data_IF_624358194009
#
_entry.id   IF_624358194009
#
_cell.length_a   1.000
_cell.length_b   1.000
_cell.length_c   1.000
_cell.angle_alpha   90.00
_cell.angle_beta   90.00
_cell.angle_gamma   90.00
#
_symmetry.space_group_name_H-M   'P 1'
#
loop_
_entity.id
_entity.type
_entity.pdbx_description
1 polymer ?
#
# COMPACT_ATOMS: atom_id res chain seq x y z
N UNK A 1 -22.88 -1.75 10.52
CA UNK A 1 -21.45 -2.30 9.12
C UNK A 1 -21.55 -3.71 9.59
N UNK A 2 -21.35 -4.38 8.47
CA UNK A 2 -21.17 -6.23 8.55
C UNK A 2 -19.48 -5.69 8.40
N UNK A 3 -18.92 -6.67 9.92
CA UNK A 3 -17.49 -6.45 9.89
C UNK A 3 -16.92 -7.73 8.75
N UNK A 4 -16.06 -7.28 8.22
CA UNK A 4 -15.50 -8.26 7.24
C UNK A 4 -14.94 -9.63 8.21
N UNK A 5 -14.79 -10.78 7.19
CA UNK A 5 -14.24 -11.73 8.36
C UNK A 5 -13.00 -11.37 8.23
N UNK A 6 -12.18 -12.46 9.09
CA UNK A 6 -10.64 -11.98 9.54
C UNK A 6 -10.09 -13.19 8.25
N UNK A 7 -10.77 -13.59 7.47
CA UNK A 7 -10.05 -14.11 6.65
C UNK A 7 -9.96 -13.35 5.39
N UNK A 8 -11.24 -12.60 4.99
CA UNK A 8 -11.35 -11.32 4.02
C UNK A 8 -10.43 -10.48 4.25
N UNK A 9 -10.51 -10.12 5.46
CA UNK A 9 -9.15 -9.06 5.99
C UNK A 9 -7.43 -9.43 5.64
N UNK A 10 -7.55 -10.59 6.03
CA UNK A 10 -6.32 -10.79 5.96
C UNK A 10 -5.68 -11.27 4.09
N UNK A 11 -6.62 -11.51 3.29
CA UNK A 11 -6.78 -11.43 2.00
C UNK A 11 -6.47 -10.29 1.40
N UNK A 12 -7.36 -9.35 1.88
CA UNK A 12 -7.05 -8.15 1.29
C UNK A 12 -5.67 -7.24 1.57
N UNK A 13 -5.02 -7.60 3.02
CA UNK A 13 -4.11 -6.90 3.96
C UNK A 13 -2.71 -7.63 3.28
N UNK A 14 -2.78 -9.17 2.47
CA UNK A 14 -1.85 -9.64 2.03
C UNK A 14 -1.65 -9.34 0.75
N UNK A 15 -3.16 -9.57 -0.25
CA UNK A 15 -2.62 -9.37 -1.88
C UNK A 15 -3.19 -8.24 -2.42
N UNK A 16 -3.63 -7.42 -2.08
CA UNK A 16 -4.28 -6.49 -2.37
C UNK A 16 -3.74 -5.19 -2.09
N UNK A 17 -3.88 -4.13 -2.94
CA UNK A 17 -3.30 -2.30 -2.43
C UNK A 17 -4.32 -1.89 -1.60
N UNK A 18 -4.88 -0.60 -1.15
CA UNK A 18 -5.47 0.27 -0.85
C UNK A 18 -6.66 0.17 -1.51
N UNK A 19 -6.75 0.06 -3.04
CA UNK A 19 -7.54 -0.07 -3.80
C UNK A 19 -8.20 -1.09 -4.35
N UNK A 20 -7.84 -2.01 -3.47
CA UNK A 20 -8.54 -3.83 -4.33
C UNK A 20 -7.75 -4.04 -5.51
N UNK A 21 -6.37 -3.41 -5.49
CA UNK A 21 -5.26 -4.15 -6.72
C UNK A 21 -4.47 -4.98 -6.91
N UNK A 22 -4.73 -6.04 -7.15
CA UNK A 22 -3.36 -7.09 -6.89
C UNK A 22 -1.69 -6.33 -6.75
N UNK A 23 -1.16 -6.55 -5.27
CA UNK A 23 0.04 -5.99 -5.64
C UNK A 23 1.27 -6.36 -6.51
N UNK A 24 1.82 -5.26 -7.28
CA UNK A 24 2.56 -4.64 -8.24
C UNK A 24 4.28 -6.40 -8.10
N UNK A 25 4.28 -6.17 -6.56
CA UNK A 25 5.17 -7.79 -6.55
C UNK A 25 4.79 -8.68 -6.76
N UNK A 26 3.28 -9.20 -6.71
CA UNK A 26 3.25 -10.17 -7.60
C UNK A 26 2.82 -10.16 -8.54
N UNK A 27 2.73 -9.33 -9.39
CA UNK A 27 2.61 -9.25 -11.40
C UNK A 27 4.31 -9.61 -11.42
N UNK A 28 5.39 -8.40 -10.79
CA UNK A 28 6.77 -8.81 -12.24
C UNK A 28 7.86 -8.72 -10.97
N UNK A 29 7.42 -9.08 -9.89
CA UNK A 29 9.20 -9.13 -8.99
C UNK A 29 9.76 -10.79 -9.31
N UNK A 30 10.85 -10.56 -9.61
CA UNK A 30 11.18 -12.11 -10.13
C UNK A 30 10.98 -13.22 -9.17
N UNK A 31 10.96 -13.18 -8.02
CA UNK A 31 10.82 -14.13 -6.55
C UNK A 31 9.23 -14.08 -6.78
N UNK A 32 8.64 -12.77 -6.06
CA UNK A 32 6.95 -12.97 -5.40
C UNK A 32 6.45 -12.70 -6.48
N UNK A 33 6.56 -13.10 -7.71
CA UNK A 33 5.64 -13.32 -9.00
C UNK A 33 5.25 -14.79 -8.78
N UNK A 34 5.63 -15.63 -8.30
CA UNK A 34 5.43 -17.02 -8.31
C UNK A 34 5.88 -17.39 -9.91
N UNK A 35 4.84 -18.26 -10.35
CA UNK A 35 5.53 -18.57 -11.32
C UNK A 35 4.45 -17.95 -12.49
N UNK A 36 4.11 -16.68 -12.43
CA UNK A 36 3.95 -15.32 -13.04
C UNK A 36 2.66 -15.93 -14.15
N UNK A 37 1.71 -16.79 -13.13
CA UNK A 37 0.25 -17.37 -13.78
C UNK A 37 -1.20 -16.23 -13.49
N UNK A 38 -0.45 -15.43 -12.47
CA UNK A 38 -1.69 -14.43 -11.99
C UNK A 38 -0.97 -13.09 -12.26
N UNK A 39 -2.36 -12.04 -12.66
CA UNK A 39 -1.53 -10.81 -13.06
C UNK A 39 -3.01 -9.60 -12.29
N UNK A 40 -3.18 -8.66 -13.40
CA UNK A 40 -3.68 -7.50 -13.29
C UNK A 40 -5.47 -7.97 -13.45
N UNK A 41 -5.82 -9.31 -13.66
CA UNK A 41 -7.23 -10.07 -13.75
C UNK A 41 -7.38 -9.29 -12.41
N UNK A 42 -7.04 -9.82 -11.47
CA UNK A 42 -7.68 -9.47 -9.91
C UNK A 42 -7.65 -8.32 -9.76
N UNK A 43 -7.74 -7.18 -10.90
CA UNK A 43 -7.83 -5.70 -10.47
C UNK A 43 -8.94 -5.28 -10.66
N UNK A 44 -10.40 -6.37 -11.63
CA UNK A 44 -11.20 -5.90 -11.76
C UNK A 44 -12.32 -7.18 -11.54
N UNK A 45 -13.77 -7.33 -11.33
CA UNK A 45 -14.72 -8.52 -11.45
C UNK A 45 -14.92 -8.79 -10.16
N UNK A 46 -15.79 -10.27 -10.21
CA UNK A 46 -15.92 -10.35 -9.07
C UNK A 46 -15.52 -11.97 -8.47
N UNK A 47 -15.18 -11.93 -6.60
CA UNK A 47 -14.29 -12.49 -6.76
C UNK A 47 -15.26 -13.50 -5.39
N UNK A 48 -14.84 -14.83 -5.74
CA UNK A 48 -15.18 -16.07 -4.53
C UNK A 48 -14.16 -16.45 -3.36
N UNK A 49 -15.02 -16.13 -2.40
CA UNK A 49 -13.74 -16.29 -0.91
C UNK A 49 -13.96 -18.02 -0.48
N UNK A 50 -13.31 -18.68 -0.22
CA UNK A 50 -13.30 -20.21 0.36
C UNK A 50 -12.67 -19.91 1.52
N UNK A 51 -13.16 -19.36 3.10
CA UNK A 51 -12.89 -19.36 4.06
C UNK A 51 -12.39 -20.45 4.60
N UNK A 52 -13.21 -21.35 4.71
CA UNK A 52 -13.52 -22.46 5.48
C UNK A 52 -13.00 -23.54 4.24
N UNK A 53 -13.08 -25.04 4.22
CA UNK A 53 -13.66 -26.36 3.34
C UNK A 53 -13.21 -27.09 3.91
N UNK A 54 -14.50 -28.17 4.94
CA UNK A 54 -14.20 -29.30 5.61
C UNK A 54 -14.90 -30.34 4.94
N UNK A 55 -13.26 -31.54 5.62
CA UNK A 55 -13.91 -32.99 5.04
C UNK A 55 -13.84 -33.95 5.97
N UNK A 56 -14.87 -34.06 6.32
CA UNK A 56 -15.39 -35.32 7.38
C UNK A 56 -15.65 -36.83 6.54
N UNK A 57 -14.37 -37.46 7.07
CA UNK A 57 -14.12 -39.09 6.55
C UNK A 57 -13.22 -39.60 7.14
N UNK A 58 -13.86 -40.81 7.28
CA UNK A 58 -13.33 -42.03 7.89
C UNK A 58 -12.13 -42.72 7.52
N UNK A 59 -12.49 -42.54 5.84
CA UNK A 59 -11.74 -42.73 4.63
C UNK A 59 -11.09 -42.03 3.66
N UNK A 60 -10.18 -41.19 3.68
CA UNK A 60 -9.82 -40.16 3.08
C UNK A 60 -8.69 -40.48 1.75
N UNK A 61 -9.46 -41.83 1.73
CA UNK A 61 -8.11 -42.13 0.37
C UNK A 61 -9.09 -41.86 -0.85
N UNK A 62 -9.79 -41.36 -1.27
CA UNK A 62 -10.60 -41.09 -2.84
C UNK A 62 -11.00 -39.75 -2.57
N UNK A 63 -11.02 -39.38 -3.94
CA UNK A 63 -11.14 -38.07 -4.39
C UNK A 63 -13.00 -37.41 -4.33
N UNK A 64 -13.28 -38.11 -3.42
CA UNK A 64 -14.65 -37.22 -2.45
C UNK A 64 -14.46 -35.62 -2.14
N UNK A 65 -13.11 -35.04 -1.49
CA UNK A 65 -13.30 -34.05 -1.71
C UNK A 65 -12.79 -32.91 -2.61
N UNK A 66 -12.51 -33.85 -4.01
CA UNK A 66 -12.90 -33.09 -5.01
C UNK A 66 -13.45 -33.13 -5.77
N UNK A 67 -14.14 -34.01 -5.83
CA UNK A 67 -15.58 -34.20 -6.08
C UNK A 67 -16.57 -32.78 -5.70
N UNK A 68 -16.57 -32.87 -4.28
CA UNK A 68 -17.70 -32.04 -3.80
C UNK A 68 -17.16 -30.49 -3.79
N UNK A 69 -15.77 -30.51 -4.01
CA UNK A 69 -15.58 -29.07 -4.38
C UNK A 69 -15.85 -28.66 -6.19
N UNK A 70 -15.53 -29.98 -7.09
CA UNK A 70 -16.30 -29.68 -8.70
C UNK A 70 -17.81 -29.53 -8.70
N UNK A 71 -18.25 -30.59 -7.60
CA UNK A 71 -19.82 -29.83 -7.66
C UNK A 71 -20.20 -28.75 -7.43
N UNK A 72 -19.54 -28.06 -6.45
CA UNK A 72 -20.18 -27.36 -5.90
C UNK A 72 -19.65 -25.66 -7.19
N UNK A 73 -18.56 -25.93 -7.51
CA UNK A 73 -18.26 -24.99 -8.74
C UNK A 73 -18.58 -25.11 -9.52
N UNK A 74 -19.23 -26.46 -10.28
CA UNK A 74 -20.32 -26.30 -11.51
C UNK A 74 -21.53 -26.19 -10.87
N UNK A 75 -22.16 -25.86 -9.88
CA UNK A 75 -23.17 -25.31 -9.82
C UNK A 75 -23.52 -23.68 -10.02
N UNK A 76 -22.08 -23.07 -9.21
CA UNK A 76 -21.94 -21.74 -9.46
C UNK A 76 -21.31 -21.13 -10.78
N UNK A 77 -21.17 -22.14 -11.55
CA UNK A 77 -20.59 -21.95 -12.60
C UNK A 77 -22.03 -21.25 -13.54
N UNK A 78 -23.27 -22.31 -13.53
CA UNK A 78 -24.01 -22.60 -13.76
C UNK A 78 -25.11 -21.66 -13.75
N UNK A 79 -24.85 -20.41 -12.58
CA UNK A 79 -25.36 -19.39 -12.03
C UNK A 79 -25.12 -17.74 -12.79
N UNK A 80 -23.93 -18.02 -13.63
CA UNK A 80 -23.57 -16.82 -14.23
C UNK A 80 -22.56 -15.65 -13.98
N UNK A 81 -21.95 -15.08 -14.55
CA UNK A 81 -20.84 -14.19 -14.50
C UNK A 81 -19.46 -15.20 -13.95
N UNK A 82 -18.25 -15.05 -15.01
CA UNK A 82 -16.84 -15.76 -14.56
C UNK A 82 -16.28 -14.72 -13.11
N UNK A 83 -15.79 -15.47 -12.07
CA UNK A 83 -15.26 -14.69 -11.44
C UNK A 83 -13.99 -15.54 -10.70
N UNK A 84 -13.14 -15.25 -10.06
CA UNK A 84 -12.09 -15.77 -9.66
C UNK A 84 -12.20 -16.26 -8.63
N UNK A 85 -11.60 -17.90 -7.93
CA UNK A 85 -12.07 -18.30 -6.49
C UNK A 85 -10.04 -18.45 -5.98
N UNK A 86 -10.24 -17.51 -4.92
CA UNK A 86 -9.65 -17.54 -3.94
C UNK A 86 -9.38 -18.40 -2.67
N UNK A 87 -8.66 -18.65 -2.00
CA UNK A 87 -8.40 -19.47 -0.99
C UNK A 87 -7.01 -19.73 0.04
N UNK A 88 -7.43 -19.50 1.30
CA UNK A 88 -6.06 -19.30 1.94
C UNK A 88 -5.55 -21.18 1.70
N UNK A 89 -4.00 -21.06 2.17
CA UNK A 89 -3.94 -22.83 2.29
C UNK A 89 -4.06 -23.24 3.91
N UNK A 90 -4.43 -22.73 5.46
CA UNK A 90 -4.96 -22.83 6.07
C UNK A 90 -6.68 -23.16 6.03
N UNK A 91 -7.31 -22.82 4.94
CA UNK A 91 -8.42 -23.10 4.97
C UNK A 91 -9.51 -24.60 5.03
N UNK A 92 -8.55 -25.27 4.36
CA UNK A 92 -8.84 -26.87 4.63
C UNK A 92 -8.89 -27.55 5.76
N UNK A 93 -10.08 -27.99 6.62
CA UNK A 93 -10.58 -28.55 7.42
C UNK A 93 -10.33 -29.81 7.32
N UNK A 94 -9.35 -31.11 7.46
CA UNK A 94 -9.96 -32.55 7.79
C UNK A 94 -9.85 -32.89 9.42
N UNK A 95 -11.06 -33.50 9.52
CA UNK A 95 -12.01 -34.03 10.74
C UNK A 95 -11.57 -35.79 10.54
N UNK A 96 -10.62 -36.27 11.24
CA UNK A 96 -10.73 -37.67 11.22
C UNK A 96 -11.23 -38.79 12.30
N UNK A 97 -12.61 -38.73 12.37
CA UNK A 97 -13.32 -39.04 13.57
C UNK A 97 -12.94 -40.92 14.04
N UNK A 98 -12.00 -40.44 14.89
CA UNK A 98 -11.86 -41.90 14.78
C UNK A 98 -12.31 -41.79 16.45
N UNK A 99 -13.58 -43.08 16.54
CA UNK A 99 -14.22 -43.10 17.63
C UNK A 99 -13.49 -43.91 18.73
N UNK A 100 -12.17 -44.04 18.67
CA UNK A 100 -11.41 -44.89 19.25
C UNK A 100 -9.76 -44.59 19.43
N UNK A 101 -9.81 -43.93 20.46
CA UNK A 101 -7.72 -43.69 20.66
C UNK A 101 -7.21 -43.44 20.23
N UNK A 102 -6.52 -42.24 20.56
CA UNK A 102 -5.09 -41.71 20.75
C UNK A 102 -5.18 -40.45 19.77
N UNK A 103 -4.71 -39.84 19.65
CA UNK A 103 -4.21 -38.57 19.14
C UNK A 103 -2.87 -38.98 18.53
N UNK A 104 -3.02 -39.08 17.27
CA UNK A 104 -1.98 -39.08 16.14
C UNK A 104 -2.32 -37.60 16.27
N UNK A 105 -1.73 -36.29 16.57
CA UNK A 105 -1.70 -35.09 15.91
C UNK A 105 -0.81 -35.66 14.60
N UNK A 106 -1.35 -35.38 13.44
CA UNK A 106 -0.61 -35.09 12.25
C UNK A 106 0.07 -33.63 12.83
N UNK A 107 1.84 -33.94 12.66
CA UNK A 107 2.30 -32.84 12.88
C UNK A 107 2.27 -31.80 11.66
N UNK A 108 2.11 -30.20 12.43
CA UNK A 108 1.76 -29.04 11.57
C UNK A 108 2.37 -29.21 9.55
N UNK A 109 3.21 -29.81 9.66
CA UNK A 109 3.87 -30.21 8.26
C UNK A 109 3.24 -31.03 7.60
N UNK A 110 2.72 -31.78 8.02
CA UNK A 110 1.92 -33.06 7.07
C UNK A 110 0.63 -32.65 7.00
N UNK A 111 0.02 -32.05 7.62
CA UNK A 111 -1.53 -30.56 7.34
C UNK A 111 -0.92 -29.95 6.25
N UNK A 112 -0.07 -28.99 6.12
CA UNK A 112 -0.16 -27.97 5.01
C UNK A 112 0.29 -28.84 3.80
N UNK A 113 1.57 -29.68 3.89
CA UNK A 113 2.01 -30.56 2.59
C UNK A 113 0.63 -31.37 2.07
N UNK A 114 -0.57 -31.98 2.97
CA UNK A 114 -2.12 -32.24 2.67
C UNK A 114 -2.69 -31.44 1.88
N UNK A 115 -2.80 -30.19 2.35
CA UNK A 115 -3.84 -29.19 1.93
C UNK A 115 -3.22 -28.45 0.83
N UNK A 116 -2.29 -27.99 0.46
CA UNK A 116 -1.56 -28.13 -0.61
C UNK A 116 -1.72 -28.81 -1.78
N UNK A 117 -1.66 -30.16 -2.06
CA UNK A 117 -1.97 -31.27 -2.29
C UNK A 117 -3.61 -31.24 -3.23
N UNK A 118 -3.86 -30.87 -1.70
CA UNK A 118 -5.89 -31.08 -2.28
C UNK A 118 -6.16 -29.62 -3.03
N UNK A 119 -6.13 -28.68 -2.75
CA UNK A 119 -5.89 -27.22 -3.81
C UNK A 119 -5.49 -27.52 -5.22
N UNK A 120 -4.47 -27.72 -5.42
CA UNK A 120 -3.78 -28.29 -6.45
C UNK A 120 -4.65 -28.92 -7.44
N UNK A 121 -5.21 -30.49 -6.71
CA UNK A 121 -5.79 -31.27 -7.22
C UNK A 121 -7.38 -30.94 -8.26
N UNK A 122 -7.79 -30.19 -7.15
CA UNK A 122 -8.75 -28.99 -7.63
C UNK A 122 -8.71 -28.35 -8.61
N UNK A 123 -7.61 -28.39 -8.85
CA UNK A 123 -7.38 -27.23 -9.84
C UNK A 123 -6.55 -25.78 -9.52
N UNK A 124 -6.73 -25.10 -8.35
CA UNK A 124 -6.31 -24.04 -7.60
C UNK A 124 -4.49 -24.13 -8.07
N UNK A 125 -4.02 -22.44 -8.11
CA UNK A 125 -2.41 -22.35 -8.59
C UNK A 125 -2.23 -21.21 -7.24
N UNK A 126 -0.81 -21.16 -6.99
CA UNK A 126 -0.49 -20.12 -6.32
C UNK A 126 -0.97 -18.79 -6.78
N UNK A 127 -0.84 -17.80 -5.66
CA UNK A 127 -0.95 -16.39 -5.99
C UNK A 127 0.53 -16.06 -5.79
N UNK A 128 1.71 -16.07 -6.55
CA UNK A 128 2.52 -15.62 -6.16
C UNK A 128 3.16 -15.92 -5.33
N UNK A 129 4.13 -15.76 -4.40
CA UNK A 129 4.91 -16.37 -2.93
C UNK A 129 4.32 -16.00 -1.60
N UNK A 130 2.69 -16.25 -2.12
CA UNK A 130 2.24 -15.91 -0.57
C UNK A 130 1.29 -17.35 -0.68
N UNK A 131 0.48 -17.38 0.79
CA UNK A 131 -0.08 -18.79 0.78
C UNK A 131 -1.34 -18.95 0.76
N UNK A 132 -2.17 -17.53 -0.58
CA UNK A 132 -3.14 -17.85 -1.39
C UNK A 132 -2.94 -18.22 -2.37
N UNK A 133 -3.93 -18.97 -3.01
CA UNK A 133 -4.25 -19.68 -4.00
C UNK A 133 -5.87 -19.70 -4.72
N UNK A 134 -5.22 -19.01 -6.27
CA UNK A 134 -6.55 -19.08 -7.11
C UNK A 134 -6.86 -19.83 -7.89
N UNK A 135 -8.15 -19.84 -8.23
CA UNK A 135 -8.66 -20.63 -9.32
C UNK A 135 -9.55 -19.95 -10.43
N UNK A 136 -9.36 -20.02 -11.47
CA UNK A 136 -9.96 -19.84 -13.44
C UNK A 136 -10.83 -20.20 -13.49
N UNK A 137 -12.38 -19.69 -13.98
CA UNK A 137 -13.26 -20.62 -14.51
C UNK A 137 -12.86 -20.79 -15.87
N UNK A 138 -12.36 -19.54 -16.58
CA UNK A 138 -11.35 -19.50 -17.87
C UNK A 138 -10.78 -20.87 -18.22
N UNK A 139 -11.18 -21.79 -18.72
CA UNK A 139 -10.21 -23.03 -19.10
C UNK A 139 -9.17 -22.89 -20.13
N UNK A 140 -8.85 -21.71 -20.30
CA UNK A 140 -7.63 -20.89 -21.11
C UNK A 140 -6.56 -20.04 -20.46
N UNK A 141 -7.00 -20.41 -19.02
CA UNK A 141 -6.03 -19.43 -18.52
C UNK A 141 -5.29 -19.87 -17.79
N UNK A 142 -3.72 -19.46 -17.80
CA UNK A 142 -2.22 -20.21 -17.74
C UNK A 142 -2.71 -21.18 -16.57
N UNK A 143 -3.02 -20.33 -15.36
CA UNK A 143 -3.40 -21.47 -14.38
C UNK A 143 -3.72 -22.58 -14.51
N UNK A 144 -4.89 -22.50 -15.16
CA UNK A 144 -5.27 -24.26 -15.66
C UNK A 144 -4.82 -24.59 -16.63
N UNK A 145 -3.86 -24.34 -17.15
CA UNK A 145 -2.78 -24.86 -18.00
C UNK A 145 -1.03 -25.46 -17.31
N UNK A 146 -1.39 -24.50 -16.23
CA UNK A 146 0.16 -25.36 -15.29
C UNK A 146 -0.17 -26.54 -14.47
N UNK A 147 0.73 -27.62 -14.64
CA UNK A 147 0.25 -29.05 -14.08
C UNK A 147 0.60 -28.67 -11.99
N UNK A 148 -0.26 -29.40 -11.58
CA UNK A 148 0.25 -28.97 -9.71
C UNK A 148 1.75 -29.53 -9.54
N UNK A 149 2.33 -30.77 -10.01
CA UNK A 149 4.07 -30.34 -9.50
C UNK A 149 4.76 -29.60 -10.38
N UNK A 150 4.21 -28.43 -11.07
CA UNK A 150 4.61 -27.50 -11.88
C UNK A 150 4.62 -26.16 -10.96
N UNK A 151 3.95 -26.02 -10.31
CA UNK A 151 3.15 -25.08 -9.36
C UNK A 151 4.53 -24.38 -8.23
N UNK A 152 4.07 -23.09 -8.02
CA UNK A 152 5.08 -22.68 -7.19
C UNK A 152 5.03 -22.91 -5.50
N UNK A 153 6.38 -23.79 -5.00
CA UNK A 153 6.40 -23.94 -3.88
C UNK A 153 7.10 -22.93 -3.20
N UNK A 154 6.48 -22.57 -2.24
CA UNK A 154 6.71 -21.53 -1.17
C UNK A 154 7.95 -21.91 -0.26
N UNK A 155 9.21 -21.40 0.16
CA UNK A 155 10.47 -22.03 0.92
C UNK A 155 9.76 -22.14 2.47
N UNK A 156 9.92 -23.45 2.74
CA UNK A 156 9.56 -24.09 3.93
C UNK A 156 9.85 -23.08 5.45
N UNK A 157 9.29 -22.25 6.54
CA UNK A 157 9.48 -22.06 7.34
C UNK A 157 10.76 -22.79 8.46
N UNK A 158 11.70 -22.16 8.44
CA UNK A 158 13.04 -22.71 9.37
C UNK A 158 13.15 -22.68 10.77
N UNK A 159 13.64 -24.23 10.77
CA UNK A 159 13.57 -24.45 12.47
C UNK A 159 15.28 -23.56 13.00
N UNK A 160 15.38 -22.96 13.53
CA UNK A 160 16.59 -22.25 14.58
C UNK A 160 16.82 -23.16 15.24
N UNK A 161 18.31 -23.58 15.98
CA UNK A 161 18.27 -23.83 16.69
C UNK A 161 18.02 -23.33 17.98
N UNK A 162 17.31 -23.69 19.43
CA UNK A 162 16.21 -23.17 19.99
C UNK A 162 17.78 -22.51 21.26
N UNK A 163 19.00 -22.74 21.34
CA UNK A 163 19.76 -22.05 22.19
C UNK A 163 20.15 -20.72 21.21
N UNK A 164 20.40 -20.88 19.62
CA UNK A 164 20.91 -19.44 18.75
C UNK A 164 19.27 -18.84 18.90
N UNK A 165 18.10 -19.07 18.95
CA UNK A 165 17.07 -18.11 18.98
C UNK A 165 17.33 -17.43 20.14
N UNK A 166 17.32 -17.67 21.19
CA UNK A 166 17.54 -17.01 22.62
C UNK A 166 18.57 -16.42 22.55
N UNK A 167 19.66 -16.77 21.91
CA UNK A 167 21.06 -15.83 22.21
C UNK A 167 20.57 -14.33 21.09
N UNK A 168 19.66 -14.69 19.93
CA UNK A 168 19.77 -13.64 18.88
C UNK A 168 18.58 -12.66 19.55
N UNK A 169 17.82 -13.08 19.81
CA UNK A 169 16.73 -12.23 20.81
C UNK A 169 16.89 -11.76 21.93
N UNK A 170 18.35 -12.23 22.70
CA UNK A 170 18.94 -11.42 23.37
C UNK A 170 19.88 -10.00 22.50
N UNK A 171 20.31 -10.18 21.80
CA UNK A 171 21.22 -9.57 20.55
C UNK A 171 19.95 -8.41 20.78
N UNK A 172 18.92 -8.45 19.91
CA UNK A 172 18.04 -7.63 19.35
C UNK A 172 16.80 -7.40 20.19
N UNK A 173 17.17 -7.32 21.64
CA UNK A 173 16.54 -6.75 22.38
C UNK A 173 17.12 -5.38 22.67
N UNK A 174 18.71 -5.22 22.70
CA UNK A 174 19.25 -4.00 22.75
C UNK A 174 19.23 -3.17 22.56
N UNK A 175 19.59 -2.11 22.87
CA UNK A 175 19.48 -0.81 21.89
C UNK A 175 20.71 -0.39 20.98
N UNK A 176 20.13 0.21 19.88
CA UNK A 176 21.27 0.05 19.02
C UNK A 176 22.81 0.07 19.33
N UNK A 177 23.06 1.47 19.99
CA UNK A 177 24.60 1.34 20.42
C UNK A 177 25.17 0.17 21.05
N UNK A 178 24.48 -0.31 21.98
CA UNK A 178 25.21 -1.13 22.71
C UNK A 178 24.85 -2.50 21.64
N UNK A 179 24.28 -2.69 21.17
CA UNK A 179 24.45 -3.81 20.04
C UNK A 179 25.34 -3.57 19.07
N UNK A 180 25.42 -2.58 18.24
CA UNK A 180 26.69 -2.42 17.71
C UNK A 180 28.20 -2.74 18.48
N UNK A 181 28.00 -1.64 19.35
CA UNK A 181 29.49 -2.44 20.17
C UNK A 181 29.54 -3.79 20.68
N UNK A 182 28.39 -4.90 20.98
CA UNK A 182 28.66 -5.90 21.31
C UNK A 182 29.02 -6.69 20.12
N UNK A 183 28.34 -6.41 18.62
CA UNK A 183 28.55 -7.12 16.84
C UNK A 183 30.17 -6.93 16.67
N UNK A 184 30.72 -5.48 17.01
CA UNK A 184 31.54 -5.36 17.00
C UNK A 184 32.94 -6.23 17.84
N UNK A 185 32.69 -6.33 18.90
CA UNK A 185 33.15 -7.66 19.68
C UNK A 185 33.16 -8.77 19.53
N UNK A 186 32.07 -9.35 19.03
CA UNK A 186 31.68 -10.66 18.33
C UNK A 186 32.64 -11.32 16.44
N UNK A 187 32.52 -9.69 16.10
CA UNK A 187 32.77 -9.74 14.72
C UNK A 187 34.39 -9.95 14.50
N UNK A 188 35.21 -9.71 16.07
CA UNK A 188 36.56 -9.49 16.40
C UNK A 188 36.94 -11.08 17.09
N UNK A 189 35.94 -12.23 17.37
CA UNK A 189 36.26 -13.27 17.91
C UNK A 189 36.64 -14.22 17.00
N UNK A 190 36.05 -14.01 15.73
CA UNK A 190 36.04 -15.21 14.71
C UNK A 190 35.03 -16.51 14.57
N UNK A 191 35.15 -17.14 16.31
CA UNK A 191 34.27 -17.97 15.95
C UNK A 191 32.75 -18.02 15.68
N UNK A 192 32.47 -16.91 17.02
CA UNK A 192 30.90 -16.65 16.98
C UNK A 192 30.38 -15.61 15.58
N UNK A 193 31.44 -15.15 14.80
CA UNK A 193 31.40 -14.29 13.36
C UNK A 193 30.42 -15.30 12.93
N UNK A 194 31.07 -16.22 12.63
CA UNK A 194 30.80 -17.32 11.37
C UNK A 194 29.09 -18.08 12.07
N UNK A 195 28.98 -17.92 13.05
CA UNK A 195 27.48 -18.72 14.02
C UNK A 195 26.52 -17.35 13.65
N UNK A 196 27.17 -16.09 13.51
CA UNK A 196 25.88 -15.53 13.12
C UNK A 196 26.04 -14.69 11.90
N UNK A 197 26.79 -15.23 11.03
CA UNK A 197 26.99 -15.36 9.70
C UNK A 197 26.10 -16.01 8.75
N UNK A 198 25.99 -17.41 9.49
CA UNK A 198 25.09 -18.66 9.14
C UNK A 198 23.56 -18.15 9.58
N UNK A 199 23.65 -17.62 10.80
CA UNK A 199 21.92 -17.78 11.26
C UNK A 199 20.99 -17.06 10.61
N UNK A 200 19.77 -17.91 11.01
CA UNK A 200 18.40 -17.36 9.76
C UNK A 200 17.76 -17.39 10.88
N UNK A 201 16.32 -16.75 11.04
CA UNK A 201 15.30 -16.84 11.85
C UNK A 201 14.37 -17.69 11.19
N UNK A 202 13.25 -17.92 11.88
CA UNK A 202 11.70 -19.19 11.51
C UNK A 202 11.33 -18.62 9.77
N UNK A 203 11.67 -17.06 9.76
CA UNK A 203 11.33 -16.20 8.20
C UNK A 203 12.70 -16.20 7.50
N UNK A 204 13.72 -17.47 7.44
CA UNK A 204 14.66 -16.88 6.67
C UNK A 204 15.38 -15.53 6.56
N UNK A 205 14.77 -15.11 8.07
CA UNK A 205 15.68 -13.46 7.70
C UNK A 205 17.37 -13.45 8.22
N UNK A 206 18.13 -12.87 7.33
CA UNK A 206 19.68 -13.45 8.31
C UNK A 206 19.67 -11.70 9.31
N UNK A 207 20.89 -12.03 9.96
CA UNK A 207 21.34 -10.68 11.11
C UNK A 207 20.67 -9.04 9.85
N UNK A 208 21.28 -9.31 8.69
CA UNK A 208 20.75 -7.52 8.02
C UNK A 208 19.72 -7.51 8.36
N UNK A 209 18.96 -8.21 7.81
CA UNK A 209 17.13 -8.74 7.58
C UNK A 209 17.35 -7.98 8.76
N UNK A 210 16.92 -8.58 10.29
CA UNK A 210 16.58 -8.19 11.42
C UNK A 210 16.90 -6.84 11.97
N UNK A 211 18.45 -6.32 11.72
CA UNK A 211 18.63 -5.27 11.69
C UNK A 211 18.01 -4.03 11.17
N UNK A 212 17.88 -4.23 9.99
CA UNK A 212 17.24 -3.41 8.73
C UNK A 212 15.79 -3.12 9.47
N UNK A 213 15.32 -4.74 9.30
CA UNK A 213 13.48 -3.93 9.81
C UNK A 213 12.90 -3.43 11.48
N UNK A 214 14.00 -3.48 12.36
CA UNK A 214 14.24 -3.06 13.55
C UNK A 214 14.71 -1.72 14.00
N UNK A 215 14.99 -1.22 12.54
CA UNK A 215 15.58 0.36 12.31
C UNK A 215 16.30 0.43 13.04
N UNK A 216 17.94 -0.15 13.32
CA UNK A 216 18.87 -0.37 13.90
C UNK A 216 19.81 0.32 12.97
N UNK A 217 20.39 1.58 12.66
CA UNK A 217 21.38 1.69 11.65
C UNK A 217 22.58 1.75 12.12
N UNK A 218 22.85 1.65 13.08
CA UNK A 218 24.57 1.94 14.14
C UNK A 218 25.08 0.19 13.48
N UNK A 219 24.38 -0.52 13.77
CA UNK A 219 24.25 -1.85 13.47
C UNK A 219 24.13 -1.92 11.95
N UNK A 220 23.36 -1.75 11.11
CA UNK A 220 23.21 -2.10 10.02
C UNK A 220 24.53 -1.64 9.68
N UNK A 221 25.27 -0.64 9.59
CA UNK A 221 26.28 -0.24 9.43
C UNK A 221 27.33 -1.26 9.54
N UNK A 222 27.72 -1.32 10.73
CA UNK A 222 28.09 -2.37 11.04
C UNK A 222 28.43 -3.51 10.84
N UNK A 223 26.95 -4.08 10.56
CA UNK A 223 26.87 -5.48 9.43
C UNK A 223 27.37 -5.53 8.43
N UNK A 224 26.86 -4.59 7.62
CA UNK A 224 27.51 -4.17 6.45
C UNK A 224 29.09 -4.06 5.71
N UNK A 225 29.77 -3.85 6.99
CA UNK A 225 31.21 -3.10 7.17
C UNK A 225 31.83 -5.00 7.06
N UNK A 226 31.00 -5.97 7.13
CA UNK A 226 31.56 -7.22 7.44
C UNK A 226 30.80 -8.68 6.99
N UNK A 227 29.85 -8.28 6.20
CA UNK A 227 28.75 -9.49 5.95
C UNK A 227 28.20 -8.70 4.60
N UNK A 228 28.76 -7.64 4.18
CA UNK A 228 28.30 -6.80 2.55
C UNK A 228 27.61 -7.80 1.55
N UNK A 229 27.76 -9.24 1.46
CA UNK A 229 27.09 -10.41 0.87
C UNK A 229 25.58 -10.91 1.32
N UNK A 230 25.26 -10.20 2.41
CA UNK A 230 24.03 -10.72 3.20
C UNK A 230 23.57 -9.79 2.40
N UNK A 231 23.31 -8.61 2.09
CA UNK A 231 22.56 -7.78 0.88
C UNK A 231 21.99 -8.31 -0.06
N UNK A 232 22.31 -9.36 -0.88
CA UNK A 232 21.68 -9.85 -1.46
C UNK A 232 20.81 -11.62 -0.88
N UNK A 233 21.11 -11.38 0.29
CA UNK A 233 19.83 -12.94 0.49
C UNK A 233 18.87 -12.72 0.13
N UNK A 234 17.99 -13.74 0.26
CA UNK A 234 16.49 -13.48 0.43
C UNK A 234 16.04 -14.52 1.34
N UNK A 235 15.19 -13.66 2.53
CA UNK A 235 14.50 -14.11 2.84
C UNK A 235 12.91 -15.64 2.77
N UNK A 236 12.15 -15.91 3.45
CA UNK A 236 11.60 -17.18 2.79
C UNK A 236 10.69 -16.61 1.92
N UNK A 237 10.31 -14.80 2.15
CA UNK A 237 9.48 -14.20 1.16
C UNK A 237 9.81 -13.93 -0.11
N UNK A 238 11.52 -14.03 -0.01
CA UNK A 238 11.89 -13.67 -1.50
C UNK A 238 12.19 -12.28 -1.44
N UNK A 239 12.35 -11.91 0.02
CA UNK A 239 13.11 -10.35 0.09
C UNK A 239 14.28 -10.23 0.37
N UNK A 240 15.13 -9.55 -0.01
CA UNK A 240 16.27 -8.79 0.20
C UNK A 240 15.99 -7.76 1.71
N UNK A 241 17.25 -7.60 2.60
CA UNK A 241 17.28 -7.01 3.64
C UNK A 241 16.45 -5.59 3.09
N UNK A 242 17.20 -5.03 1.75
CA UNK A 242 16.18 -3.74 1.51
C UNK A 242 15.02 -4.03 1.53
N UNK A 243 14.73 -5.08 0.77
CA UNK A 243 12.93 -5.49 0.57
C UNK A 243 12.20 -5.51 1.63
N UNK A 244 12.65 -6.57 2.48
CA UNK A 244 12.32 -6.51 3.79
C UNK A 244 11.93 -5.31 4.70
N UNK A 245 12.65 -4.42 4.95
CA UNK A 245 12.60 -3.08 5.20
C UNK A 245 11.65 -2.35 4.64
N UNK A 246 11.90 -2.53 3.59
CA UNK A 246 10.64 -1.51 2.84
C UNK A 246 8.88 -2.34 2.73
N UNK A 247 9.05 -3.56 2.32
CA UNK A 247 7.97 -3.99 3.13
C UNK A 247 7.16 -4.24 4.22
N UNK A 248 8.21 -3.79 5.19
CA UNK A 248 7.42 -3.39 6.61
C UNK A 248 7.22 -2.28 6.83
N UNK A 249 8.15 -1.09 6.58
CA UNK A 249 7.71 0.55 6.38
C UNK A 249 6.03 0.50 5.68
N UNK A 250 6.19 0.01 4.29
CA UNK A 250 4.81 -0.34 4.07
C UNK A 250 3.49 -0.54 4.86
N UNK A 251 3.85 -1.98 5.09
CA UNK A 251 2.93 -1.61 6.44
C UNK A 251 2.45 -1.32 7.44
N UNK A 252 3.44 -0.64 8.68
CA UNK A 252 3.49 0.79 9.06
C UNK A 252 2.93 1.98 8.56
N UNK A 253 2.88 2.17 7.18
CA UNK A 253 2.39 3.39 6.25
C UNK A 253 0.75 2.85 6.45
N UNK A 254 0.49 2.28 5.87
CA UNK A 254 -1.13 1.80 5.26
C UNK A 254 -1.74 0.88 6.58
N UNK A 255 -1.25 0.57 7.77
CA UNK A 255 -1.82 -0.57 8.94
C UNK A 255 -1.67 0.49 9.87
N UNK A 256 -2.89 0.70 11.02
CA UNK A 256 -2.78 1.12 12.03
C UNK A 256 -3.54 0.58 13.19
N UNK A 257 -3.73 0.68 14.35
CA UNK A 257 -4.09 -0.02 15.15
C UNK A 257 -4.78 1.50 16.06
N UNK A 258 -6.81 1.09 15.68
CA UNK A 258 -7.26 3.02 16.33
C UNK A 258 -8.21 1.57 17.71
N UNK A 259 -8.62 1.93 18.76
CA UNK A 259 -8.72 1.23 19.78
C UNK A 259 -9.10 -0.62 19.15
N UNK A 260 -7.72 -1.09 19.80
CA UNK A 260 -7.65 -2.50 19.39
C UNK A 260 -8.21 -3.33 17.80
N UNK A 261 -9.38 -1.81 16.90
CA UNK A 261 -9.52 -2.41 15.60
C UNK A 261 -8.28 -1.71 14.88
N UNK A 262 -8.05 -2.54 13.49
CA UNK A 262 -6.92 -2.31 12.74
C UNK A 262 -7.74 -1.30 11.80
N UNK A 263 -7.10 -0.15 11.17
CA UNK A 263 -7.24 0.80 10.76
C UNK A 263 -6.67 1.62 9.43
N UNK A 264 -7.04 1.69 8.21
CA UNK A 264 -6.62 2.66 7.39
C UNK A 264 -5.83 3.71 8.15
N UNK A 265 -4.19 3.79 7.77
CA UNK A 265 -3.66 4.84 8.30
C UNK A 265 -3.25 5.83 7.53
N UNK A 266 -3.18 5.13 6.16
CA UNK A 266 -2.23 6.01 5.19
C UNK A 266 -2.24 7.33 5.32
N UNK A 267 -3.76 8.36 5.50
CA UNK A 267 -3.89 9.45 5.06
C UNK A 267 -3.45 9.95 6.32
N UNK A 268 -2.70 9.58 7.78
CA UNK A 268 -2.33 10.23 8.86
C UNK A 268 -0.90 9.89 8.76
N UNK A 269 -0.66 9.14 7.96
CA UNK A 269 1.21 8.73 7.66
C UNK A 269 1.80 10.13 7.49
N UNK A 270 2.51 10.59 8.73
CA UNK A 270 4.22 11.89 8.81
C UNK A 270 5.20 11.34 8.27
N UNK A 271 5.51 10.50 7.28
CA UNK A 271 6.85 9.88 7.46
C UNK A 271 7.30 9.07 8.06
N UNK A 272 8.25 8.03 7.81
CA UNK A 272 8.92 7.24 8.32
C UNK A 272 9.88 8.14 9.19
N UNK A 273 10.47 7.12 10.37
CA UNK A 273 11.50 7.46 11.35
C UNK A 273 12.88 7.85 10.39
N UNK A 274 13.37 8.71 11.37
CA UNK A 274 14.73 8.58 11.42
C UNK A 274 15.98 7.54 11.02
N UNK A 275 15.89 6.59 11.96
CA UNK A 275 16.50 5.07 11.96
C UNK A 275 16.27 4.63 11.36
N UNK A 276 15.43 4.44 10.76
CA UNK A 276 14.46 3.31 9.55
C UNK A 276 14.76 4.45 8.29
N UNK A 277 15.22 5.81 8.02
CA UNK A 277 15.52 6.42 6.81
C UNK A 277 17.06 6.19 6.72
N UNK A 278 17.52 6.05 7.91
CA UNK A 278 18.82 6.14 7.90
C UNK A 278 19.36 4.32 7.38
N UNK A 279 18.87 3.62 8.02
CA UNK A 279 18.92 1.89 7.16
C UNK A 279 18.57 1.81 5.68
N UNK A 280 17.66 2.54 5.11
CA UNK A 280 17.39 2.56 3.73
C UNK A 280 18.55 3.45 3.16
N UNK A 281 18.97 4.39 3.65
CA UNK A 281 20.24 5.05 2.90
C UNK A 281 21.66 4.42 2.98
N UNK A 282 22.01 3.54 4.00
CA UNK A 282 22.85 2.05 4.21
C UNK A 282 22.77 1.37 3.02
N UNK A 283 21.51 0.63 3.13
CA UNK A 283 21.09 -0.37 2.31
C UNK A 283 21.13 -0.27 0.37
N UNK A 284 20.91 1.68 0.20
CA UNK A 284 20.92 1.59 -0.93
C UNK A 284 21.98 2.38 -1.07
N UNK A 285 23.55 2.70 -0.32
CA UNK A 285 24.16 2.96 -0.70
C UNK A 285 24.65 4.02 -1.01
N UNK A 286 23.71 5.13 0.04
CA UNK A 286 23.73 6.74 -0.01
C UNK A 286 24.53 7.29 1.29
N UNK A 287 25.17 7.91 0.43
CA UNK A 287 26.49 8.33 1.55
C UNK A 287 26.64 10.47 1.70
N UNK A 288 25.75 10.55 0.81
CA UNK A 288 25.75 12.18 0.87
C UNK A 288 23.82 13.03 -0.02
N UNK A 289 22.96 12.13 1.01
CA UNK A 289 21.52 12.91 0.29
C UNK A 289 21.61 14.08 0.16
N UNK A 290 21.14 14.81 -0.82
CA UNK A 290 20.18 16.09 -0.72
C UNK A 290 19.13 15.75 0.10
N UNK A 291 18.53 17.46 0.55
CA UNK A 291 17.65 16.76 1.59
C UNK A 291 16.34 16.24 0.79
N UNK A 292 15.75 16.46 -0.21
CA UNK A 292 15.03 15.98 -1.07
C UNK A 292 15.19 14.55 -1.03
N UNK A 293 16.57 14.08 -1.50
CA UNK A 293 16.33 12.50 -1.39
C UNK A 293 16.29 11.68 -0.25
N UNK A 294 16.54 12.62 1.53
CA UNK A 294 15.93 12.42 2.47
C UNK A 294 14.35 12.08 3.02
N UNK A 295 13.99 13.47 2.51
CA UNK A 295 12.27 13.53 2.07
C UNK A 295 11.73 12.53 0.95
N UNK A 296 12.35 11.83 0.00
CA UNK A 296 11.82 11.21 -0.71
C UNK A 296 11.96 10.03 -0.23
N UNK A 297 12.99 10.00 1.08
CA UNK A 297 12.88 8.14 1.62
C UNK A 297 11.97 8.33 2.77
N UNK A 298 12.21 8.79 3.15
CA UNK A 298 10.93 9.43 4.38
C UNK A 298 9.41 9.27 3.98
N UNK A 299 9.17 10.10 3.02
CA UNK A 299 7.32 9.72 2.31
C UNK A 299 7.29 8.17 1.14
N UNK A 300 8.31 7.26 1.56
CA UNK A 300 7.97 5.96 0.57
C UNK A 300 8.37 6.54 -0.95
N UNK A 301 8.62 7.53 -1.73
CA UNK A 301 8.73 8.08 -2.98
C UNK A 301 9.53 6.74 -3.48
N UNK A 302 9.14 6.42 -4.93
CA UNK A 302 9.34 5.40 -5.57
C UNK A 302 10.02 5.80 -6.56
N UNK A 303 9.91 6.91 -7.23
CA UNK A 303 9.94 6.97 -8.61
C UNK A 303 11.11 8.29 -8.56
N UNK A 304 11.29 8.70 -7.39
CA UNK A 304 12.32 9.48 -7.23
C UNK A 304 12.22 11.06 -7.44
N UNK A 305 11.06 11.66 -8.29
CA UNK A 305 10.63 12.60 -8.71
C UNK A 305 9.59 12.98 -8.12
N UNK A 306 8.90 12.64 -7.04
CA UNK A 306 8.07 13.45 -6.25
C UNK A 306 8.60 14.43 -5.37
N UNK A 307 7.92 15.90 -5.55
CA UNK A 307 8.26 17.47 -5.01
C UNK A 307 7.99 17.04 -3.55
N UNK A 308 8.77 18.05 -2.67
CA UNK A 308 9.33 17.63 -1.06
C UNK A 308 8.81 16.01 -0.56
N UNK A 309 9.11 15.04 -1.33
CA UNK A 309 8.91 13.45 -1.46
C UNK A 309 8.03 12.79 -1.59
N UNK A 310 6.56 13.33 -1.32
CA UNK A 310 5.09 13.45 -1.09
C UNK A 310 4.67 12.91 -2.45
N UNK A 311 4.26 14.42 -3.37
CA UNK A 311 3.50 14.73 -4.25
C UNK A 311 4.19 14.22 -5.28
N UNK A 312 3.83 12.82 -5.85
CA UNK A 312 4.04 12.52 -6.95
C UNK A 312 3.82 13.44 -8.67
N UNK A 313 4.81 12.95 -9.70
CA UNK A 313 4.36 13.75 -10.70
C UNK A 313 3.32 13.68 -11.71
N UNK A 314 2.61 12.61 -11.41
CA UNK A 314 0.99 12.09 -11.96
C UNK A 314 0.17 12.96 -10.84
N UNK A 315 0.01 13.09 -10.13
CA UNK A 315 -1.28 13.55 -9.10
C UNK A 315 -0.61 15.08 -8.84
N UNK A 316 0.91 15.84 -9.21
CA UNK A 316 1.10 16.93 -9.92
C UNK A 316 0.07 17.24 -10.61
N UNK A 317 0.21 16.73 -11.89
CA UNK A 317 -0.50 17.13 -12.82
C UNK A 317 -1.84 17.09 -12.93
N UNK A 318 -2.11 16.10 -12.27
CA UNK A 318 -3.69 16.28 -12.00
C UNK A 318 -4.35 17.28 -11.06
N UNK A 319 -3.76 17.94 -10.17
CA UNK A 319 -4.07 18.94 -9.21
C UNK A 319 -3.55 20.30 -9.94
N UNK A 320 -2.63 20.20 -10.37
CA UNK A 320 -2.30 21.68 -11.39
C UNK A 320 -3.43 21.81 -12.97
N UNK A 321 -4.42 20.67 -13.17
CA UNK A 321 -5.10 20.93 -14.33
C UNK A 321 -6.30 21.14 -13.58
N UNK A 322 -6.61 20.10 -12.78
CA UNK A 322 -7.90 20.76 -11.85
C UNK A 322 -8.39 22.51 -11.14
N UNK A 323 -6.86 22.17 -10.66
CA UNK A 323 -6.50 24.18 -10.40
C UNK A 323 -6.73 25.52 -11.90
N UNK A 324 -6.22 24.91 -12.80
CA UNK A 324 -6.72 25.47 -13.91
C UNK A 324 -7.99 25.48 -14.30
N UNK A 325 -8.17 24.31 -14.45
CA UNK A 325 -9.70 24.29 -15.04
C UNK A 325 -10.68 25.09 -14.36
N UNK A 326 -10.56 24.93 -13.10
CA UNK A 326 -11.61 25.53 -11.91
C UNK A 326 -11.24 26.80 -11.56
N UNK A 327 -10.04 27.61 -12.26
CA UNK A 327 -9.80 29.11 -12.04
C UNK A 327 -10.52 29.82 -13.38
N UNK A 328 -10.97 28.75 -14.08
CA UNK A 328 -11.77 29.36 -16.03
C UNK A 328 -13.31 29.05 -15.12
N UNK A 329 -13.27 27.86 -14.77
CA UNK A 329 -14.75 27.30 -14.69
C UNK A 329 -15.68 27.91 -13.55
N UNK A 330 -15.15 28.72 -12.51
CA UNK A 330 -15.57 29.10 -11.35
C UNK A 330 -16.14 30.91 -12.02
N UNK A 331 -15.49 31.17 -12.79
CA UNK A 331 -16.02 32.57 -13.72
C UNK A 331 -17.17 32.73 -14.64
N UNK A 332 -17.77 30.99 -14.93
CA UNK A 332 -19.01 31.35 -15.18
C UNK A 332 -20.29 31.52 -14.19
N UNK A 333 -21.75 32.74 -15.05
CA UNK A 333 -22.84 33.30 -14.16
C UNK A 333 -21.83 34.00 -12.77
N UNK A 334 -20.65 34.18 -12.78
CA UNK A 334 -19.91 34.97 -11.58
C UNK A 334 -20.74 36.33 -11.03
N UNK A 335 -21.75 37.16 -11.83
CA UNK A 335 -21.98 37.54 -11.60
C UNK A 335 -23.57 37.55 -10.94
N UNK A 336 -23.46 36.30 -10.94
CA UNK A 336 -25.39 35.94 -10.65
C UNK A 336 -25.07 35.15 -9.29
N UNK A 337 -24.93 35.60 -8.01
CA UNK A 337 -24.69 35.34 -6.45
C UNK A 337 -25.29 34.24 -6.02
N UNK A 338 -26.35 33.88 -6.11
CA UNK A 338 -27.51 32.74 -5.35
C UNK A 338 -27.63 31.74 -6.32
N UNK A 339 -27.19 32.14 -7.74
CA UNK A 339 -27.00 31.18 -9.04
C UNK A 339 -26.00 30.35 -9.02
N UNK A 340 -24.93 31.16 -8.76
CA UNK A 340 -23.42 30.43 -8.74
C UNK A 340 -23.30 29.56 -7.63
N UNK A 341 -23.91 30.19 -6.49
CA UNK A 341 -23.86 29.34 -5.13
C UNK A 341 -24.43 27.70 -5.32
N UNK A 342 -25.71 28.21 -5.88
CA UNK A 342 -26.39 27.10 -6.50
C UNK A 342 -25.35 25.73 -7.45
N UNK A 343 -25.40 26.56 -8.86
CA UNK A 343 -23.95 25.52 -9.54
C UNK A 343 -23.31 25.17 -8.97
N UNK A 344 -22.47 25.88 -8.04
CA UNK A 344 -21.28 24.91 -7.49
C UNK A 344 -21.43 24.31 -6.15
N UNK A 345 -22.84 24.13 -5.85
CA UNK A 345 -22.79 23.35 -4.37
C UNK A 345 -21.66 22.45 -3.63
N UNK A 346 -22.09 21.62 -4.62
CA UNK A 346 -21.10 20.36 -4.71
C UNK A 346 -19.68 20.87 -4.03
N UNK A 347 -18.89 21.51 -5.13
CA UNK A 347 -17.41 22.22 -4.93
C UNK A 347 -17.57 22.82 -3.33
N UNK A 348 -18.33 23.37 -3.53
CA UNK A 348 -18.08 24.62 -2.64
C UNK A 348 -18.45 23.69 -0.56
N UNK A 349 -18.99 22.28 -0.70
CA UNK A 349 -18.93 21.35 0.61
C UNK A 349 -17.69 21.72 1.23
N UNK A 350 -16.05 22.18 1.06
CA UNK A 350 -15.43 22.78 2.02
C UNK A 350 -15.65 24.40 2.38
N UNK A 351 -16.41 24.72 2.01
CA UNK A 351 -16.33 26.27 2.33
C UNK A 351 -17.53 26.79 3.45
N UNK A 352 -16.64 27.72 4.48
CA UNK A 352 -17.93 27.36 5.43
C UNK A 352 -19.31 28.09 5.03
N UNK A 353 -20.19 28.23 5.67
CA UNK A 353 -21.04 28.47 5.96
C UNK A 353 -21.23 30.02 5.68
N UNK A 354 -20.74 31.11 6.29
CA UNK A 354 -20.10 31.94 6.75
C UNK A 354 -19.80 32.55 5.24
N UNK A 355 -19.11 31.98 5.03
CA UNK A 355 -18.10 32.32 3.92
C UNK A 355 -18.78 32.23 2.28
N UNK A 356 -19.46 31.11 2.57
CA UNK A 356 -20.64 30.52 1.32
C UNK A 356 -21.72 32.19 1.39
N UNK A 357 -22.19 32.58 2.39
CA UNK A 357 -23.04 34.06 2.29
C UNK A 357 -22.34 35.36 1.41
N UNK A 358 -21.02 35.45 2.24
CA UNK A 358 -20.35 36.13 1.71
C UNK A 358 -20.19 36.23 0.18
N UNK A 359 -19.74 35.07 -0.07
CA UNK A 359 -20.05 34.88 -2.08
C UNK A 359 -21.00 34.98 -2.26
N UNK A 360 -21.98 34.38 -1.64
CA UNK A 360 -23.45 34.44 -2.74
C UNK A 360 -23.69 36.41 -2.39
N UNK A 361 -23.51 37.25 -1.81
CA UNK A 361 -23.65 38.62 -1.38
C UNK A 361 -22.79 39.62 -2.34
N UNK A 362 -21.38 38.50 -2.72
CA UNK A 362 -20.17 39.73 -3.59
C UNK A 362 -19.81 38.80 -4.57
N UNK A 363 -19.96 40.13 -5.52
CA UNK A 363 -18.93 39.46 -6.36
C UNK A 363 -17.35 39.35 -6.61
N UNK A 364 -17.27 40.79 -6.06
CA UNK A 364 -15.56 40.47 -5.56
C UNK A 364 -15.23 39.65 -5.25
N UNK A 365 -15.75 38.69 -4.15
CA UNK A 365 -15.30 37.25 -3.37
C UNK A 365 -15.11 36.38 -3.93
N UNK A 366 -16.30 36.15 -5.09
CA UNK A 366 -16.31 34.87 -5.66
C UNK A 366 -15.18 35.50 -6.95
N UNK A 367 -15.05 36.32 -7.59
CA UNK A 367 -13.27 36.61 -8.41
C UNK A 367 -12.09 36.35 -7.67
N UNK A 368 -12.11 36.44 -6.41
CA UNK A 368 -11.10 35.90 -5.40
C UNK A 368 -10.70 34.78 -5.48
N UNK A 369 -12.02 34.07 -5.02
CA UNK A 369 -12.08 32.72 -5.03
C UNK A 369 -11.75 31.90 -5.94
N UNK A 370 -12.35 32.49 -7.16
CA UNK A 370 -11.52 31.60 -8.67
C UNK A 370 -10.21 32.09 -8.94
N UNK A 371 -9.91 33.03 -8.56
CA UNK A 371 -8.46 33.66 -8.61
C UNK A 371 -7.38 32.74 -8.06
N UNK A 372 -7.63 32.63 -6.14
CA UNK A 372 -6.47 31.53 -5.78
C UNK A 372 -6.72 30.42 -6.14
N UNK A 373 -8.04 30.07 -7.13
CA UNK A 373 -7.58 28.60 -7.98
C UNK A 373 -6.70 28.99 -8.99
N UNK A 374 -6.19 29.97 -9.59
CA UNK A 374 -5.04 30.17 -10.72
C UNK A 374 -3.70 30.52 -9.85
N UNK A 375 -4.06 30.85 -8.67
CA UNK A 375 -2.77 30.95 -7.89
C UNK A 375 -2.25 29.29 -7.08
N UNK A 376 -3.31 28.46 -6.95
CA UNK A 376 -2.95 27.16 -6.93
C UNK A 376 -2.10 26.60 -8.13
N UNK A 377 -2.73 26.41 -9.07
CA UNK A 377 -2.21 26.13 -10.15
C UNK A 377 -0.30 26.56 -10.61
N UNK A 378 -0.64 28.29 -10.58
CA UNK A 378 0.94 29.09 -10.72
C UNK A 378 1.84 28.05 -10.04
N UNK A 379 1.35 28.04 -8.29
CA UNK A 379 2.38 27.32 -8.07
C UNK A 379 2.58 25.91 -7.78
N UNK A 380 2.05 25.34 -8.13
CA UNK A 380 2.27 23.88 -8.59
C UNK A 380 3.08 24.08 -10.44
N UNK A 381 3.25 25.31 -11.23
CA UNK A 381 4.13 25.19 -12.27
C UNK A 381 5.03 25.49 -11.57
N UNK A 382 5.28 26.40 -10.53
CA UNK A 382 6.87 26.89 -9.99
C UNK A 382 7.30 25.48 -9.00
N UNK A 383 6.56 24.42 -9.55
CA UNK A 383 7.45 23.11 -8.52
C UNK A 383 6.79 23.09 -6.69
N UNK A 384 6.27 24.21 -6.58
CA UNK A 384 6.36 24.19 -4.82
C UNK A 384 4.96 23.77 -4.56
N UNK A 385 4.59 23.56 -3.16
CA UNK A 385 3.77 22.63 -2.57
C UNK A 385 2.26 23.75 -2.26
N UNK A 386 0.90 23.43 -2.95
CA UNK A 386 0.35 25.14 -2.64
C UNK A 386 -0.25 24.97 -1.76
N UNK A 387 0.76 25.00 -0.18
CA UNK A 387 0.43 25.33 1.17
C UNK A 387 -0.06 26.80 1.45
N UNK A 388 -1.08 27.42 2.20
CA UNK A 388 -1.34 28.21 2.62
C UNK A 388 -0.11 29.59 2.61
N UNK A 389 0.84 29.04 3.33
CA UNK A 389 1.90 30.09 3.33
C UNK A 389 2.41 30.21 2.36
N UNK A 390 2.72 29.25 1.34
CA UNK A 390 3.28 29.13 -0.52
C UNK A 390 2.60 30.81 -1.03
N UNK A 391 1.01 30.02 -0.97
CA UNK A 391 -0.22 30.57 -1.97
C UNK A 391 -0.08 32.53 -1.02
N UNK A 392 -0.29 32.29 -0.06
CA UNK A 392 -0.20 33.77 0.77
C UNK A 392 1.25 34.69 -0.22
N UNK A 393 2.41 34.17 0.34
CA UNK A 393 3.58 34.55 -0.38
C UNK A 393 3.02 35.14 -1.60
N UNK A 394 2.52 34.58 -2.67
CA UNK A 394 2.43 34.14 -4.40
C UNK A 394 1.49 35.46 -4.33
N UNK A 395 0.45 35.54 -3.84
CA UNK A 395 -0.66 36.68 -3.63
C UNK A 395 -0.14 38.09 -3.61
N UNK A 396 0.73 38.11 -2.37
CA UNK A 396 1.18 39.06 -1.41
C UNK A 396 2.17 40.15 -2.83
N UNK A 397 2.83 39.06 -3.81
CA UNK A 397 3.66 39.37 -4.02
C UNK A 397 3.06 39.77 -5.81
N UNK A 398 2.33 39.12 -5.75
CA UNK A 398 1.54 39.51 -7.29
C UNK A 398 0.53 40.49 -7.39
N UNK A 399 0.44 41.64 -6.05
CA UNK A 399 -0.66 42.66 -5.96
C UNK A 399 -1.82 42.51 -6.44
N UNK A 400 -2.38 40.99 -7.10
CA UNK A 400 -3.64 40.65 -7.61
C UNK A 400 -5.21 41.04 -6.73
N UNK A 401 -6.06 41.98 -6.83
CA UNK A 401 -6.54 42.85 -6.08
C UNK A 401 -7.49 41.72 -5.58
N UNK A 402 -8.21 41.14 -6.88
CA UNK A 402 -9.11 40.55 -6.24
C UNK A 402 -9.18 39.03 -5.37
N UNK A 403 -7.98 38.62 -4.81
CA UNK A 403 -7.08 37.54 -4.20
C UNK A 403 -6.95 38.14 -2.49
N UNK A 404 -6.19 39.10 -2.89
CA UNK A 404 -5.80 39.90 -1.78
C UNK A 404 -7.19 40.69 -0.92
N UNK A 405 -8.32 40.92 -1.56
CA UNK A 405 -9.82 41.41 -0.96
C UNK A 405 -10.34 40.21 -0.48
N UNK A 406 -10.07 38.84 -0.73
CA UNK A 406 -10.72 37.80 -0.61
C UNK A 406 -9.82 37.43 1.12
N UNK A 407 -8.75 37.29 0.38
CA UNK A 407 -8.07 36.65 2.19
C UNK A 407 -8.52 37.95 2.84
N UNK A 408 -8.73 39.00 2.60
CA UNK A 408 -8.94 39.98 4.02
C UNK A 408 -10.13 40.40 4.48
N UNK A 409 -10.89 39.53 3.55
CA UNK A 409 -12.38 39.88 3.98
C UNK A 409 -12.98 38.14 4.79
N UNK A 410 -11.50 37.34 5.05
CA UNK A 410 -12.34 36.15 5.97
C UNK A 410 -12.66 34.55 4.72
N UNK A 411 -11.82 35.63 3.37
CA UNK A 411 -11.51 34.27 2.46
C UNK A 411 -10.85 32.99 2.88
N UNK A 412 -11.09 31.56 2.94
CA UNK A 412 -10.34 30.81 3.02
C UNK A 412 -9.75 29.96 2.09
N UNK A 413 -7.82 30.31 2.44
CA UNK A 413 -7.17 29.44 1.44
C UNK A 413 -7.70 27.77 1.16
N UNK A 414 -7.91 27.24 2.28
CA UNK A 414 -7.67 25.97 2.55
C UNK A 414 -9.82 25.74 2.24
N UNK A 415 -10.39 26.29 2.22
CA UNK A 415 -11.11 25.97 1.37
C UNK A 415 -11.91 25.74 -0.22
N UNK A 416 -10.44 26.44 -0.72
CA UNK A 416 -10.20 26.82 -2.51
C UNK A 416 -9.61 25.32 -2.40
N UNK A 417 -7.73 25.76 -1.48
CA UNK A 417 -7.42 24.02 -1.78
C UNK A 417 -8.51 23.04 -2.01
N UNK A 418 -9.04 22.63 -0.75
CA UNK A 418 -9.77 21.17 -0.16
C UNK A 418 -10.31 21.18 -1.10
N UNK A 419 -11.54 21.95 -2.03
CA UNK A 419 -11.62 21.59 -3.38
C UNK A 419 -11.46 21.20 -4.62
N UNK A 420 -9.94 21.62 -4.28
CA UNK A 420 -9.26 21.27 -6.01
C UNK A 420 -8.48 20.17 -5.57
N UNK A 421 -7.90 19.41 -4.18
CA UNK A 421 -7.62 18.82 -4.19
C UNK A 421 -8.88 17.30 -3.99
N UNK A 422 -9.62 17.70 -3.54
CA UNK A 422 -11.01 16.56 -3.58
C UNK A 422 -11.57 16.82 -5.37
N UNK A 423 -11.44 17.71 -6.24
CA UNK A 423 -11.78 17.23 -7.54
C UNK A 423 -10.49 16.81 -8.27
N UNK A 424 -9.22 16.22 -7.93
CA UNK A 424 -8.40 15.88 -8.43
C UNK A 424 -8.41 14.32 -8.18
N UNK A 425 -9.36 14.00 -6.69
CA UNK A 425 -8.99 12.50 -6.38
C UNK A 425 -10.50 12.41 -7.08
N UNK A 426 -11.57 13.42 -7.11
CA UNK A 426 -12.85 12.57 -7.57
C UNK A 426 -12.86 12.03 -9.17
N UNK A 427 -12.08 12.93 -9.95
CA UNK A 427 -11.44 12.51 -11.41
C UNK A 427 -10.48 11.71 -11.53
N UNK A 428 -9.90 11.37 -10.50
CA UNK A 428 -8.86 9.95 -10.59
C UNK A 428 -9.22 8.58 -11.08
N UNK A 429 -8.53 8.27 -11.75
CA UNK A 429 -8.99 6.17 -11.96
C UNK A 429 -9.14 5.40 -11.11
N UNK A 430 -8.49 5.31 -10.15
CA UNK A 430 -8.54 4.66 -8.29
C UNK A 430 -9.51 5.21 -7.38
N UNK A 431 -8.97 6.83 -6.57
CA UNK A 431 -10.01 7.16 -5.93
C UNK A 431 -11.50 8.02 -6.35
N UNK A 432 -11.79 7.62 -7.72
CA UNK A 432 -12.90 8.84 -8.47
C UNK A 432 -13.59 7.97 -9.64
N UNK A 433 -13.85 8.93 -10.73
CA UNK A 433 -14.58 8.06 -12.05
C UNK A 433 -13.65 8.02 -13.25
N UNK A 434 -12.49 8.59 -12.60
CA UNK A 434 -11.62 8.49 -13.99
C UNK A 434 -11.80 9.11 -14.79
N UNK A 435 -12.39 10.42 -14.98
CA UNK A 435 -12.73 11.59 -15.52
C UNK A 435 -11.71 12.34 -16.20
N UNK A 436 -10.24 11.97 -15.48
CA UNK A 436 -9.03 12.89 -15.50
C UNK A 436 -8.13 12.03 -16.55
N UNK A 437 -7.91 10.95 -16.34
CA UNK A 437 -7.75 9.66 -17.20
C UNK A 437 -7.96 9.41 -18.77
N UNK A 438 -9.61 9.60 -18.65
CA UNK A 438 -10.43 10.36 -19.92
C UNK A 438 -9.81 10.97 -21.07
N UNK A 439 -9.97 11.92 -20.39
CA UNK A 439 -9.21 13.41 -21.30
C UNK A 439 -7.68 13.09 -21.14
N UNK A 440 -6.81 12.97 -20.33
CA UNK A 440 -5.16 13.25 -20.29
C UNK A 440 -4.56 11.95 -20.48
N UNK A 441 -5.72 10.59 -20.78
CA UNK A 441 -4.35 9.22 -20.40
C UNK A 441 -2.87 9.13 -21.31
N UNK A 442 -2.90 9.70 -22.22
CA UNK A 442 -1.87 9.87 -23.21
C UNK A 442 -0.45 10.94 -22.20
N UNK A 443 -1.11 11.57 -21.92
CA UNK A 443 0.07 12.41 -21.24
C UNK A 443 0.10 12.10 -19.61
N UNK A 444 -0.62 11.26 -19.13
CA UNK A 444 -0.59 10.92 -17.69
C UNK A 444 0.56 9.55 -18.19
N UNK A 445 0.50 8.79 -18.77
CA UNK A 445 1.24 7.40 -19.20
C UNK A 445 2.77 7.85 -19.86
N UNK A 446 3.05 9.00 -19.74
CA UNK A 446 4.22 9.50 -19.28
C UNK A 446 4.89 9.47 -18.58
N UNK A 447 3.86 9.84 -18.06
CA UNK A 447 4.72 10.45 -16.31
C UNK A 447 4.93 9.15 -15.47
N UNK A 448 6.12 9.21 -14.63
CA UNK A 448 6.41 7.82 -14.29
C UNK A 448 5.98 7.80 -13.29
N UNK A 449 5.26 6.20 -12.77
CA UNK A 449 4.18 5.78 -11.87
C UNK A 449 5.24 5.95 -10.46
N UNK A 450 4.43 5.92 -9.16
CA UNK A 450 5.05 6.27 -7.68
C UNK A 450 4.11 5.41 -6.64
N UNK A 451 4.87 5.15 -5.50
CA UNK A 451 4.11 4.55 -4.78
C UNK A 451 3.07 5.73 -3.92
N UNK A 452 3.75 6.74 -4.07
CA UNK A 452 2.70 7.93 -4.14
C UNK A 452 1.54 8.60 -4.40
N UNK A 453 1.52 7.92 -6.24
CA UNK A 453 0.29 8.12 -6.68
C UNK A 453 -1.21 7.87 -6.00
N UNK A 454 -2.12 8.43 -6.41
CA UNK A 454 -3.58 8.65 -5.73
C UNK A 454 -3.92 8.86 -4.02
N UNK A 455 -2.70 9.06 -3.48
CA UNK A 455 -2.75 9.48 -2.21
C UNK A 455 -3.26 10.82 -1.88
N UNK A 456 -4.48 11.41 -2.56
CA UNK A 456 -4.74 12.64 -2.22
C UNK A 456 -5.46 13.08 -0.95
N UNK A 457 -5.64 12.16 0.12
CA UNK A 457 -6.36 12.72 1.60
C UNK A 457 -4.73 12.50 2.41
N UNK A 458 -3.85 11.75 1.93
CA UNK A 458 -2.75 12.12 2.50
C UNK A 458 -1.83 13.68 2.13
N UNK A 459 -1.78 13.35 0.80
CA UNK A 459 -1.05 14.65 0.40
C UNK A 459 -1.86 16.25 0.79
N UNK A 460 -3.13 16.45 0.74
CA UNK A 460 -3.81 17.37 1.12
C UNK A 460 -3.48 18.05 2.66
N UNK A 461 -3.81 16.65 3.13
CA UNK A 461 -3.05 16.57 4.76
C UNK A 461 -2.21 17.26 5.29
N UNK A 462 -0.95 16.95 4.31
CA UNK A 462 0.67 17.42 4.17
C UNK A 462 0.89 18.95 3.82
N UNK A 463 -0.27 19.07 2.91
CA UNK A 463 -0.38 20.46 2.44
C UNK A 463 -0.95 21.38 3.29
N UNK A 464 -1.32 20.99 5.03
CA UNK A 464 -1.83 21.25 5.66
C UNK A 464 -3.71 21.69 5.76
N UNK A 465 -4.42 20.98 4.82
CA UNK A 465 -5.74 21.13 4.64
C UNK A 465 -6.66 19.96 5.02
N UNK A 466 -7.87 19.48 5.26
CA UNK A 466 -8.38 18.77 5.34
C UNK A 466 -7.97 17.25 4.98
N UNK A 467 -8.27 16.14 5.45
CA UNK A 467 -8.22 14.71 4.62
C UNK A 467 -9.55 14.92 3.79
N UNK A 468 -9.41 14.90 2.06
CA UNK A 468 -10.72 15.33 1.41
C UNK A 468 -10.88 13.40 1.26
N UNK A 469 -10.11 12.61 1.07
CA UNK A 469 -10.62 11.51 1.57
C UNK A 469 -11.98 10.38 3.01
N UNK A 470 -11.58 11.28 3.45
CA UNK A 470 -12.42 10.98 5.05
C UNK A 470 -14.11 11.21 5.13
N UNK A 471 -14.05 12.27 4.08
CA UNK A 471 -15.14 13.16 3.26
C UNK A 471 -15.91 12.47 3.03
N UNK A 472 -15.47 11.36 1.94
CA UNK A 472 -16.18 10.09 1.18
C UNK A 472 -17.38 9.92 1.44
N UNK A 473 -16.93 9.11 2.54
CA UNK A 473 -17.71 8.55 3.75
C UNK A 473 -18.74 8.77 4.08
N UNK A 474 -19.88 9.94 3.88
CA UNK A 474 -20.42 10.31 4.47
C UNK A 474 -21.63 10.38 3.39
N UNK A 475 -22.19 9.87 2.19
CA UNK A 475 -23.32 9.36 1.69
C UNK A 475 -23.63 8.00 1.64
#
# INVERSE_FOLDING_TARGET
MVHASESTYNLAASLFDRYGRLRDEFKTHPFKKGNGVWSSEFDHGDMLIIEEFGIYSTSWQNDTGVLVFNTVIDDVKGHGRSFFVLTHVASLVISVDTFQSRHRKLNECSEQEWSLHFWRSCGFRRVGSTDWFGYSMDPGHPANLLKADDDFDAPLTICPSPGMEVFFNDLIGMDDHALSERLRTLFSSGSEYQCLRQYVDRQGNTLLHILAIESKPESVRRALAYMRDLTSSRNIRGETPLEALQARLEEDRTVGFVNDAMAATADSFTGFSDTSIYCLMLLRDITSPSLEEVDRLRFGCTCGECISGFLSPRMHFALAWQAFRWSVFLRDDISLGSVWIRLNAEILTFTPEKLRQKLEARRAMREGFAAMAGFVATCLEDRLLPTEENLRKMVFRSGELFSLNFLQRGGAVSAVASMLFKQAMDSDELAGDSLFQDEHGPLIEQLVTCRNDHEFGFVSSMCGYRDVAKLSASL
#
